data_IF_414313056205
#
_entry.id   IF_414313056205
#
_cell.length_a   1.000
_cell.length_b   1.000
_cell.length_c   1.000
_cell.angle_alpha   90.00
_cell.angle_beta   90.00
_cell.angle_gamma   90.00
#
_symmetry.space_group_name_H-M   'P 1'
#
loop_
_entity.id
_entity.type
_entity.pdbx_description
1 polymer ?
#
# COMPACT_ATOMS: atom_id res chain seq x y z
N UNK A 1 -34.26 -21.85 63.68
CA UNK A 1 -34.25 -20.65 64.12
C UNK A 1 -32.53 -20.41 63.85
N UNK A 2 -32.31 -19.08 63.58
CA UNK A 2 -31.05 -18.44 63.43
C UNK A 2 -30.54 -19.19 62.08
N UNK A 3 -30.95 -17.84 61.10
CA UNK A 3 -29.63 -17.17 59.82
C UNK A 3 -28.37 -16.90 60.33
N UNK A 4 -27.18 -17.82 60.05
CA UNK A 4 -25.97 -16.75 60.35
C UNK A 4 -25.42 -16.18 59.07
N UNK A 5 -25.20 -14.87 59.10
CA UNK A 5 -25.34 -13.77 58.28
C UNK A 5 -23.50 -14.02 57.54
N UNK A 6 -23.08 -14.32 56.84
CA UNK A 6 -21.87 -14.69 56.03
C UNK A 6 -21.14 -13.52 55.83
N UNK A 7 -21.40 -12.28 56.62
CA UNK A 7 -20.82 -10.97 56.17
C UNK A 7 -19.16 -10.60 56.10
N UNK A 8 -18.43 -11.30 56.16
CA UNK A 8 -17.35 -11.92 56.81
C UNK A 8 -16.51 -11.85 55.61
N UNK A 9 -17.02 -13.03 54.44
CA UNK A 9 -16.58 -13.24 53.52
C UNK A 9 -16.03 -11.81 52.78
N UNK A 10 -16.99 -10.91 52.40
CA UNK A 10 -17.06 -9.89 51.42
C UNK A 10 -15.93 -8.75 52.09
N UNK A 11 -15.33 -8.70 53.32
CA UNK A 11 -14.64 -7.25 53.79
C UNK A 11 -13.21 -8.27 53.53
N UNK A 12 -12.99 -9.84 53.25
CA UNK A 12 -11.82 -10.42 52.86
C UNK A 12 -11.47 -10.29 52.19
N UNK A 13 -12.27 -10.21 50.88
CA UNK A 13 -12.03 -10.17 49.58
C UNK A 13 -11.36 -8.57 48.71
N UNK A 14 -12.55 -7.88 49.56
CA UNK A 14 -12.39 -6.10 49.20
C UNK A 14 -10.86 -5.84 49.64
N UNK A 15 -10.27 -5.97 50.94
CA UNK A 15 -9.11 -6.16 51.81
C UNK A 15 -8.00 -6.81 50.46
N UNK A 16 -8.31 -7.91 50.22
CA UNK A 16 -7.23 -8.89 49.02
C UNK A 16 -7.14 -7.93 47.69
N UNK A 17 -8.07 -7.33 46.97
CA UNK A 17 -8.11 -6.53 46.04
C UNK A 17 -7.76 -5.17 46.29
N UNK A 18 -7.75 -4.79 47.54
CA UNK A 18 -7.06 -3.23 47.86
C UNK A 18 -5.22 -3.74 47.82
N UNK A 19 -5.08 -4.78 48.52
CA UNK A 19 -3.81 -5.29 48.33
C UNK A 19 -2.82 -5.18 47.24
N UNK A 20 -3.72 -5.79 46.29
CA UNK A 20 -3.36 -6.40 45.10
C UNK A 20 -3.30 -5.02 44.33
N UNK A 21 -4.32 -4.00 44.19
CA UNK A 21 -3.92 -2.68 43.60
C UNK A 21 -2.92 -1.65 44.37
N UNK A 22 -2.09 -1.90 45.25
CA UNK A 22 -1.23 -1.39 45.86
C UNK A 22 0.10 -2.23 45.09
N UNK A 23 -0.23 -3.00 44.68
CA UNK A 23 1.22 -3.78 44.25
C UNK A 23 1.39 -3.24 42.95
N UNK A 24 0.39 -2.81 42.01
CA UNK A 24 0.80 -2.47 40.54
C UNK A 24 1.29 -1.08 41.04
N UNK A 25 2.73 -1.16 40.65
CA UNK A 25 3.35 0.13 40.61
C UNK A 25 2.93 1.81 40.11
N UNK A 26 2.53 2.06 40.74
CA UNK A 26 2.73 3.40 40.38
C UNK A 26 3.81 4.13 39.60
N UNK A 27 4.32 3.66 38.85
CA UNK A 27 5.53 4.36 37.80
C UNK A 27 4.44 5.57 37.16
N UNK A 28 4.80 6.33 38.19
CA UNK A 28 4.76 8.21 37.99
C UNK A 28 4.00 8.08 35.98
N UNK A 29 3.23 8.14 35.70
CA UNK A 29 3.42 8.06 33.75
C UNK A 29 4.29 9.19 33.72
N UNK A 30 5.25 9.25 32.84
CA UNK A 30 6.29 10.51 32.94
C UNK A 30 5.35 11.15 31.83
N UNK A 31 5.35 13.11 32.38
CA UNK A 31 4.86 13.86 31.57
C UNK A 31 4.77 13.58 29.94
N UNK A 32 5.43 12.86 29.41
CA UNK A 32 5.28 12.46 27.79
C UNK A 32 4.46 11.18 27.56
N UNK A 33 4.54 10.21 28.41
CA UNK A 33 3.37 9.18 28.04
C UNK A 33 1.71 9.84 28.37
N UNK A 34 1.77 10.47 29.39
CA UNK A 34 0.08 11.03 29.46
C UNK A 34 0.39 11.89 27.98
N UNK A 35 0.87 12.61 27.58
CA UNK A 35 0.85 13.28 26.13
C UNK A 35 0.42 13.13 25.51
N UNK A 36 1.34 10.94 24.98
CA UNK A 36 1.15 10.48 24.16
C UNK A 36 -0.02 9.96 23.98
N UNK A 37 -1.05 9.65 25.10
CA UNK A 37 -2.23 8.88 25.43
C UNK A 37 -3.46 9.71 25.06
N UNK A 38 -2.78 11.14 25.16
CA UNK A 38 -4.24 12.05 25.05
C UNK A 38 -4.01 11.78 23.03
N UNK A 39 -2.86 12.22 22.68
CA UNK A 39 -2.90 12.32 20.92
C UNK A 39 -3.58 10.80 20.50
N UNK A 40 -3.18 9.83 21.27
CA UNK A 40 -4.09 8.34 20.93
C UNK A 40 -5.53 8.63 20.98
N UNK A 41 -6.39 9.13 22.11
CA UNK A 41 -7.71 9.61 21.88
C UNK A 41 -7.94 10.34 21.00
N UNK A 42 -7.34 11.29 20.74
CA UNK A 42 -7.61 12.23 19.50
C UNK A 42 -8.03 11.39 18.02
N UNK A 43 -6.90 10.34 17.77
CA UNK A 43 -7.14 9.54 16.82
C UNK A 43 -8.42 8.82 16.84
N UNK A 44 -8.80 7.86 17.99
CA UNK A 44 -9.47 7.05 18.17
C UNK A 44 -10.53 7.72 18.13
N UNK A 45 -11.34 9.08 18.50
CA UNK A 45 -12.34 9.92 18.75
C UNK A 45 -12.66 10.39 17.26
N UNK A 46 -11.55 10.67 16.28
CA UNK A 46 -11.94 10.46 14.52
C UNK A 46 -11.76 12.07 14.41
N UNK A 47 -10.84 12.24 15.56
CA UNK A 47 -10.30 14.32 15.24
C UNK A 47 -8.50 14.15 14.85
N UNK A 48 -8.70 13.77 13.39
CA UNK A 48 -7.39 13.12 12.86
C UNK A 48 -6.16 14.35 12.82
N UNK A 49 -7.24 15.59 12.23
CA UNK A 49 -5.99 16.80 11.93
C UNK A 49 -5.27 16.96 13.16
N UNK A 50 -6.25 17.00 14.50
CA UNK A 50 -5.50 17.18 15.85
C UNK A 50 -4.47 16.49 16.36
N UNK A 51 -5.24 15.03 16.15
CA UNK A 51 -4.08 14.05 16.51
C UNK A 51 -2.81 14.24 15.61
N UNK A 52 -3.44 14.01 14.14
CA UNK A 52 -1.89 14.70 13.44
C UNK A 52 -0.82 15.74 13.94
N UNK A 53 -1.24 16.67 14.26
CA UNK A 53 -0.22 17.81 14.87
C UNK A 53 0.30 17.82 16.27
N UNK A 54 -0.80 17.11 17.26
CA UNK A 54 -0.13 16.58 18.23
C UNK A 54 0.97 15.34 18.42
N UNK A 55 0.50 14.83 17.28
CA UNK A 55 1.81 13.22 17.38
C UNK A 55 2.90 14.06 16.43
N UNK A 56 3.13 15.03 15.97
CA UNK A 56 3.91 15.39 14.93
C UNK A 56 4.61 16.21 15.61
N UNK A 57 4.52 16.98 16.61
CA UNK A 57 5.59 17.29 17.98
C UNK A 57 5.85 15.93 18.98
N UNK A 58 4.89 15.00 19.34
CA UNK A 58 5.29 14.33 19.99
C UNK A 58 6.53 13.45 19.56
N UNK A 59 6.30 12.80 18.51
CA UNK A 59 7.32 12.88 16.91
C UNK A 59 8.84 12.88 17.52
N UNK A 60 8.77 14.45 18.43
CA UNK A 60 10.56 15.22 18.15
C UNK A 60 10.43 15.49 19.70
N UNK A 61 9.64 15.01 20.74
CA UNK A 61 9.72 15.85 22.34
C UNK A 61 9.66 14.08 23.18
N UNK A 62 9.25 13.72 23.16
CA UNK A 62 9.24 12.19 23.52
C UNK A 62 10.45 11.10 23.44
N UNK A 63 10.87 11.32 25.30
CA UNK A 63 12.01 10.68 25.35
C UNK A 63 12.71 9.32 24.92
N UNK A 64 11.67 8.61 25.03
CA UNK A 64 11.96 7.02 24.53
C UNK A 64 11.75 7.06 22.81
N UNK A 65 12.58 6.10 22.67
CA UNK A 65 12.59 5.56 21.03
C UNK A 65 11.45 4.61 21.18
N UNK A 66 10.45 4.18 21.69
CA UNK A 66 9.26 3.51 21.80
C UNK A 66 8.09 3.75 21.90
N UNK A 67 8.46 5.23 23.14
CA UNK A 67 7.02 6.18 22.47
C UNK A 67 6.98 7.13 21.31
N UNK A 68 8.27 7.21 20.87
CA UNK A 68 8.52 8.46 19.60
C UNK A 68 7.94 7.35 18.31
N UNK A 69 7.92 5.88 18.30
CA UNK A 69 7.91 4.69 17.38
C UNK A 69 6.35 4.60 17.22
N UNK A 70 5.35 4.75 18.72
CA UNK A 70 4.29 4.64 18.97
C UNK A 70 3.55 6.33 18.45
N UNK A 71 3.92 7.13 18.81
CA UNK A 71 3.78 8.50 17.92
C UNK A 71 3.57 8.65 16.50
N UNK A 72 5.03 7.84 15.97
CA UNK A 72 5.17 7.85 14.14
C UNK A 72 4.07 7.03 13.62
N UNK A 73 3.30 5.62 14.69
CA UNK A 73 2.43 4.98 14.01
C UNK A 73 1.34 5.68 14.38
N UNK A 74 0.78 6.54 14.76
CA UNK A 74 -0.95 7.15 15.34
C UNK A 74 -0.52 8.94 13.90
N UNK A 75 0.68 9.08 14.30
CA UNK A 75 0.83 10.03 13.16
C UNK A 75 0.39 9.40 11.76
N UNK A 76 0.68 8.55 11.42
CA UNK A 76 0.97 7.76 9.92
C UNK A 76 -0.74 7.60 9.76
N UNK A 77 -1.27 6.71 10.78
CA UNK A 77 -2.68 6.26 10.93
C UNK A 77 -3.50 7.55 10.67
N UNK A 78 -3.38 9.14 11.34
CA UNK A 78 -4.32 9.96 11.37
C UNK A 78 -4.07 10.49 9.57
N UNK A 79 -2.87 10.61 9.55
CA UNK A 79 -2.13 10.72 8.05
C UNK A 79 -3.23 10.04 6.47
N UNK A 80 -2.95 8.68 7.15
CA UNK A 80 -3.80 7.81 6.00
C UNK A 80 -5.65 8.34 5.97
N UNK A 81 -6.11 8.43 6.79
CA UNK A 81 -7.41 8.68 8.05
C UNK A 81 -7.95 10.61 6.81
N UNK A 82 -6.58 10.83 7.06
CA UNK A 82 -6.88 12.40 6.08
C UNK A 82 -6.56 12.40 4.30
N UNK A 83 -6.09 11.34 3.85
CA UNK A 83 -5.98 10.67 2.40
C UNK A 83 -4.47 11.00 2.22
N UNK A 84 -3.56 11.65 3.17
CA UNK A 84 -2.02 11.89 2.93
C UNK A 84 -1.53 10.60 2.66
N UNK A 85 -1.35 9.82 2.06
CA UNK A 85 -0.72 8.69 2.14
C UNK A 85 0.85 8.76 2.06
N UNK A 86 1.44 9.80 0.79
CA UNK A 86 2.77 10.28 1.31
C UNK A 86 3.55 10.12 2.33
N UNK A 87 3.04 11.37 3.17
CA UNK A 87 3.22 11.32 4.81
C UNK A 87 3.30 10.48 5.35
N UNK A 88 2.16 9.69 5.22
CA UNK A 88 1.99 8.74 6.27
C UNK A 88 2.68 7.65 6.39
N UNK A 89 3.47 7.26 4.68
CA UNK A 89 4.59 6.60 4.50
C UNK A 89 5.90 6.87 4.98
N UNK A 90 5.53 8.60 4.91
CA UNK A 90 7.38 8.77 5.31
C UNK A 90 7.51 8.46 7.02
N UNK A 91 6.29 8.98 7.74
CA UNK A 91 5.72 8.83 8.98
C UNK A 91 6.30 7.32 9.72
N UNK A 92 5.58 6.39 8.79
CA UNK A 92 6.15 5.12 9.16
C UNK A 92 7.14 4.40 9.03
N UNK A 93 8.16 4.64 7.82
CA UNK A 93 9.49 4.74 7.45
C UNK A 93 10.14 5.37 8.60
N UNK A 94 10.29 6.25 9.25
CA UNK A 94 10.78 6.90 9.98
C UNK A 94 10.33 6.10 11.47
N UNK A 95 9.40 6.09 11.97
CA UNK A 95 9.17 4.83 13.18
C UNK A 95 9.87 3.62 13.35
N UNK A 96 9.79 3.29 12.03
CA UNK A 96 10.27 2.14 11.88
C UNK A 96 11.57 1.84 12.33
N UNK A 97 12.36 3.09 11.68
CA UNK A 97 14.14 3.44 11.72
C UNK A 97 14.04 3.66 13.40
N UNK A 98 13.20 4.38 14.23
CA UNK A 98 13.73 5.19 15.68
C UNK A 98 12.98 3.54 16.64
N UNK A 99 11.56 2.78 16.52
CA UNK A 99 11.63 1.98 17.65
C UNK A 99 11.93 0.58 17.06
N UNK A 100 12.15 0.34 15.70
CA UNK A 100 12.58 -1.23 15.07
C UNK A 100 11.36 -2.26 15.43
N UNK A 101 10.24 -2.02 16.21
CA UNK A 101 9.89 -3.11 16.46
C UNK A 101 8.47 -3.75 15.22
N UNK A 102 7.74 -4.44 15.46
CA UNK A 102 7.19 -5.34 14.41
C UNK A 102 5.90 -4.68 14.13
N UNK A 103 4.94 -3.63 15.32
CA UNK A 103 3.57 -2.98 14.40
C UNK A 103 3.89 -2.36 12.97
N UNK A 104 4.75 -1.83 13.02
CA UNK A 104 5.33 -1.08 11.35
C UNK A 104 5.04 -1.64 10.74
N UNK A 105 5.33 -2.63 10.58
CA UNK A 105 5.64 -3.88 9.17
C UNK A 105 4.48 -3.54 8.91
N UNK A 106 3.36 -4.42 9.29
CA UNK A 106 1.97 -5.00 9.04
C UNK A 106 1.32 -3.48 8.06
N UNK A 107 1.48 -2.36 8.33
CA UNK A 107 1.12 -1.12 8.55
C UNK A 107 1.03 -0.58 7.56
N UNK A 108 2.92 -0.31 7.58
CA UNK A 108 3.51 -0.26 6.34
C UNK A 108 2.71 -1.08 4.83
N UNK A 109 2.77 -1.90 4.98
CA UNK A 109 2.33 -2.35 3.51
C UNK A 109 0.85 -1.97 3.46
N UNK A 110 -0.01 -2.15 4.63
CA UNK A 110 -1.48 -1.58 3.91
C UNK A 110 -1.16 -0.12 3.11
N UNK A 111 -0.28 1.32 4.19
CA UNK A 111 -0.24 2.18 3.40
C UNK A 111 0.26 2.28 1.94
N UNK A 112 1.50 1.78 1.87
CA UNK A 112 2.30 1.73 0.77
C UNK A 112 0.99 0.80 -0.39
N UNK A 113 0.60 -0.09 -0.02
CA UNK A 113 -0.62 -0.34 -1.25
C UNK A 113 -1.36 0.58 -1.70
N UNK A 114 -1.87 1.46 -0.95
CA UNK A 114 -2.56 3.04 -1.11
C UNK A 114 -1.79 4.15 -2.26
N UNK A 115 -0.19 4.60 -1.39
CA UNK A 115 0.22 5.07 -1.70
C UNK A 115 0.68 4.87 -3.29
N UNK A 116 1.25 3.78 -3.45
CA UNK A 116 2.05 3.23 -4.28
C UNK A 116 0.91 2.96 -5.86
N UNK A 117 -0.08 2.83 -5.77
CA UNK A 117 -1.33 2.71 -6.41
C UNK A 117 -2.15 4.59 -7.26
N UNK A 118 -1.13 5.00 -6.47
CA UNK A 118 -1.37 6.50 -6.72
C UNK A 118 -0.81 7.08 -8.02
N UNK A 119 -1.59 7.28 -8.62
CA UNK A 119 -0.93 8.05 -10.12
C UNK A 119 0.72 8.90 -9.69
N UNK A 120 0.23 9.83 -9.16
CA UNK A 120 1.08 11.22 -8.13
C UNK A 120 2.27 10.59 -8.11
N UNK A 121 2.26 9.70 -7.01
CA UNK A 121 3.81 8.72 -6.81
C UNK A 121 4.65 8.12 -8.07
N UNK A 122 3.69 7.40 -9.00
CA UNK A 122 4.22 7.18 -10.45
C UNK A 122 4.90 7.63 -10.76
N UNK A 123 4.56 9.43 -11.20
CA UNK A 123 5.06 10.19 -11.72
C UNK A 123 6.49 10.37 -11.21
N UNK A 124 6.76 10.52 -9.82
CA UNK A 124 7.97 10.88 -9.73
C UNK A 124 9.08 9.99 -9.63
N UNK A 125 8.81 8.17 -10.18
CA UNK A 125 9.28 7.46 -9.79
C UNK A 125 10.29 7.03 -11.77
N UNK A 126 11.56 7.35 -11.05
CA UNK A 126 12.37 7.12 -12.45
C UNK A 126 11.94 5.64 -12.99
N UNK A 127 11.53 4.57 -12.54
CA UNK A 127 11.31 3.12 -12.77
C UNK A 127 9.95 2.41 -11.84
N UNK A 128 9.25 2.10 -12.70
CA UNK A 128 8.47 1.06 -11.97
C UNK A 128 8.80 -0.40 -11.09
N UNK A 129 8.06 -1.02 -10.16
CA UNK A 129 8.49 -2.18 -9.79
C UNK A 129 7.18 -2.82 -10.52
N UNK A 130 7.42 -4.30 -10.82
CA UNK A 130 6.19 -5.39 -11.00
C UNK A 130 4.66 -4.95 -10.31
N UNK A 131 5.07 -4.95 -8.72
CA UNK A 131 4.06 -4.29 -7.86
C UNK A 131 3.13 -3.05 -8.10
N UNK A 132 4.16 -1.97 -8.87
CA UNK A 132 3.52 -0.47 -8.51
C UNK A 132 3.01 -0.24 -9.95
N UNK A 133 3.12 -1.57 -10.65
CA UNK A 133 2.59 -1.24 -12.28
C UNK A 133 1.03 -2.07 -12.26
N UNK A 134 0.62 -3.03 -11.01
CA UNK A 134 0.07 -3.90 -10.95
C UNK A 134 -0.65 -3.13 -10.40
N UNK A 135 -0.68 -2.02 -8.79
CA UNK A 135 -1.55 -1.19 -8.36
C UNK A 135 -2.19 -0.35 -9.19
N UNK A 136 -1.05 0.42 -10.08
CA UNK A 136 -1.03 1.53 -11.00
C UNK A 136 -2.21 1.21 -12.07
N UNK A 137 -2.14 0.03 -12.45
CA UNK A 137 -3.22 -0.77 -13.19
C UNK A 137 -4.43 -0.62 -13.00
N UNK A 138 -4.53 -1.04 -11.73
CA UNK A 138 -5.62 -1.80 -10.68
C UNK A 138 -7.01 -0.58 -10.26
N UNK A 139 -6.06 0.40 -9.49
CA UNK A 139 -6.61 1.49 -9.61
C UNK A 139 -7.30 2.77 -10.82
N UNK A 140 -6.04 2.19 -11.95
CA UNK A 140 -6.86 3.22 -13.74
C UNK A 140 -8.12 2.11 -13.37
N UNK A 141 -8.43 0.79 -13.94
CA UNK A 141 -9.16 -0.13 -13.38
C UNK A 141 -10.54 0.36 -12.74
N UNK A 142 -10.64 1.17 -11.82
CA UNK A 142 -11.51 0.89 -10.37
C UNK A 142 -11.84 2.50 -10.83
N UNK A 143 -11.16 3.42 -11.31
CA UNK A 143 -11.74 4.80 -11.34
C UNK A 143 -12.58 5.07 -12.89
N UNK A 144 -11.81 3.74 -13.48
CA UNK A 144 -13.14 4.08 -14.88
C UNK A 144 -14.03 3.19 -15.06
N UNK A 145 -14.71 2.74 -14.05
CA UNK A 145 -15.49 1.76 -13.55
C UNK A 145 -15.32 0.38 -14.46
N UNK A 146 -14.54 -0.21 -14.56
CA UNK A 146 -14.52 -1.50 -15.56
C UNK A 146 -14.17 -2.62 -14.91
N UNK A 147 -14.31 -2.48 -13.49
CA UNK A 147 -14.86 -3.83 -12.46
C UNK A 147 -15.90 -4.91 -13.40
N UNK A 148 -16.93 -4.09 -13.81
CA UNK A 148 -17.58 -5.13 -14.50
C UNK A 148 -17.39 -6.11 -15.69
N UNK A 149 -16.11 -5.34 -16.09
CA UNK A 149 -15.86 -6.35 -17.28
C UNK A 149 -14.23 -7.18 -17.08
N UNK A 150 -14.00 -6.94 -15.34
CA UNK A 150 -12.87 -8.26 -15.04
C UNK A 150 -13.80 -9.52 -14.27
N UNK A 151 -15.28 -9.47 -14.24
CA UNK A 151 -15.96 -10.28 -13.52
C UNK A 151 -15.85 -9.46 -11.79
N UNK A 152 -16.76 -9.17 -10.97
CA UNK A 152 -16.91 -9.09 -9.51
C UNK A 152 -15.77 -10.51 -9.27
N UNK A 153 -15.24 -10.10 -8.26
CA UNK A 153 -13.86 -11.05 -7.72
C UNK A 153 -14.45 -12.92 -6.89
N UNK A 154 -15.19 -12.99 -8.01
CA UNK A 154 -16.05 -14.65 -6.91
C UNK A 154 -16.29 -15.62 -8.63
N UNK A 155 -15.24 -15.55 -9.95
CA UNK A 155 -14.81 -16.47 -11.11
C UNK A 155 -14.55 -17.68 -10.43
N UNK A 156 -15.70 -19.00 -10.44
CA UNK A 156 -15.33 -20.38 -10.03
C UNK A 156 -14.02 -20.49 -9.83
N UNK A 157 -13.10 -20.42 -9.70
CA UNK A 157 -11.77 -21.22 -10.21
C UNK A 157 -10.29 -20.65 -9.36
N UNK A 158 -10.52 -19.20 -8.94
CA UNK A 158 -9.11 -18.85 -8.08
C UNK A 158 -8.88 -18.89 -7.50
N UNK A 159 -9.06 -20.58 -6.65
CA UNK A 159 -8.58 -21.28 -5.11
C UNK A 159 -7.62 -19.99 -4.86
N UNK A 160 -7.10 -19.52 -3.83
CA UNK A 160 -5.92 -18.79 -3.15
C UNK A 160 -4.44 -20.01 -3.01
N UNK A 161 -4.89 -20.69 -3.76
CA UNK A 161 -3.59 -21.59 -3.96
C UNK A 161 -3.17 -21.86 -5.55
N UNK A 162 -3.22 -20.96 -6.01
CA UNK A 162 -2.89 -20.71 -7.26
C UNK A 162 -1.91 -19.27 -7.77
N UNK A 163 -1.81 -18.85 -6.22
CA UNK A 163 -1.08 -17.23 -6.08
C UNK A 163 0.68 -17.83 -6.14
N UNK A 164 1.37 -17.04 -6.64
CA UNK A 164 2.44 -17.15 -6.15
C UNK A 164 3.01 -16.91 -5.27
N UNK A 165 3.81 -17.63 -4.78
CA UNK A 165 4.17 -18.05 -3.14
C UNK A 165 5.36 -16.53 -2.85
N UNK A 166 5.80 -15.45 -3.70
CA UNK A 166 6.68 -14.47 -3.32
C UNK A 166 5.37 -13.18 -3.27
N UNK A 167 4.50 -13.76 -3.32
CA UNK A 167 3.33 -12.70 -3.18
C UNK A 167 2.35 -12.61 -2.09
N UNK A 168 2.92 -14.14 -1.14
CA UNK A 168 2.35 -14.17 0.57
C UNK A 168 2.65 -13.36 0.80
N UNK A 169 1.67 -12.32 1.84
CA UNK A 169 2.45 -11.10 3.13
C UNK A 169 2.61 -9.79 1.83
N UNK A 170 2.72 -9.88 0.59
CA UNK A 170 3.10 -8.68 -0.15
C UNK A 170 1.92 -7.64 0.15
N UNK A 171 2.40 -6.69 0.19
CA UNK A 171 1.31 -5.57 0.23
C UNK A 171 0.41 -5.15 -1.38
N UNK A 172 0.99 -5.51 -2.40
CA UNK A 172 0.09 -5.57 -3.55
C UNK A 172 -0.45 -6.65 -3.99
N UNK A 173 -0.66 -7.79 -2.97
CA UNK A 173 -1.08 -9.10 -3.41
C UNK A 173 -2.28 -8.81 -3.73
N UNK A 174 -3.45 -8.30 -3.35
CA UNK A 174 -5.16 -7.90 -3.94
C UNK A 174 -4.62 -7.78 -5.29
N UNK A 175 -3.62 -6.22 -5.64
CA UNK A 175 -3.91 -6.10 -6.94
C UNK A 175 -3.03 -6.58 -8.16
N UNK A 176 -2.29 -7.81 -7.40
CA UNK A 176 -1.15 -8.83 -8.18
C UNK A 176 -2.82 -10.09 -8.64
N UNK A 177 -2.86 -10.48 -7.68
CA UNK A 177 -4.18 -11.30 -7.90
C UNK A 177 -5.00 -11.11 -8.86
N UNK A 178 -5.56 -10.07 -9.02
CA UNK A 178 -6.46 -9.59 -9.76
C UNK A 178 -6.10 -9.11 -11.18
N UNK A 179 -4.48 -8.97 -11.54
CA UNK A 179 -4.04 -9.04 -12.50
C UNK A 179 -3.32 -10.23 -13.14
N UNK A 180 -3.17 -11.24 -12.21
CA UNK A 180 -3.20 -12.50 -12.63
C UNK A 180 -4.36 -13.25 -13.50
N UNK A 181 -5.08 -13.26 -12.52
CA UNK A 181 -7.00 -12.96 -12.80
C UNK A 181 -7.22 -13.01 -13.39
N UNK A 182 -7.25 -11.81 -14.36
CA UNK A 182 -7.49 -11.05 -15.43
C UNK A 182 -6.90 -11.24 -16.57
N UNK A 183 -5.35 -12.22 -16.26
CA UNK A 183 -4.69 -12.35 -17.66
C UNK A 183 -4.19 -11.00 -18.11
N UNK A 184 -4.03 -9.90 -17.40
CA UNK A 184 -3.00 -8.97 -17.51
C UNK A 184 -2.14 -9.09 -17.14
N UNK A 185 -1.39 -9.06 -16.43
CA UNK A 185 0.11 -9.95 -15.62
C UNK A 185 -0.25 -11.57 -15.79
N UNK A 186 1.48 -11.43 -15.83
CA UNK A 186 1.97 -13.24 -15.56
C UNK A 186 2.81 -13.27 -14.77
N UNK A 187 3.19 -14.49 -14.54
CA UNK A 187 4.13 -14.69 -13.56
C UNK A 187 5.37 -15.04 -14.61
N UNK A 188 6.68 -15.19 -13.93
CA UNK A 188 8.12 -15.83 -14.50
C UNK A 188 8.25 -17.12 -14.87
N UNK A 189 8.78 -17.85 -15.79
CA UNK A 189 9.12 -18.86 -15.99
C UNK A 189 9.48 -19.68 -14.92
N UNK A 190 9.65 -19.02 -13.90
CA UNK A 190 10.12 -19.93 -12.32
C UNK A 190 8.76 -19.85 -11.59
N UNK A 191 7.95 -19.56 -12.31
CA UNK A 191 6.40 -19.45 -11.32
C UNK A 191 6.29 -18.62 -10.07
N UNK A 192 6.69 -17.43 -10.16
CA UNK A 192 7.13 -16.16 -9.43
C UNK A 192 7.06 -15.03 -9.91
N UNK A 193 6.07 -14.70 -9.25
CA UNK A 193 5.67 -13.03 -9.80
C UNK A 193 6.30 -12.19 -9.72
N UNK A 194 8.08 -12.01 -8.80
CA UNK A 194 8.94 -11.17 -8.92
C UNK A 194 8.18 -9.39 -8.47
N UNK A 195 7.89 -9.05 -6.96
CA UNK A 195 6.87 -7.80 -7.26
C UNK A 195 8.13 -6.55 -7.30
N UNK A 196 9.24 -7.31 -6.89
CA UNK A 196 10.16 -6.01 -6.57
C UNK A 196 11.04 -5.63 -7.89
N UNK A 197 10.73 -6.64 -8.99
CA UNK A 197 11.58 -6.77 -10.41
C UNK A 197 11.04 -5.00 -10.92
N UNK A 198 12.25 -4.43 -11.52
CA UNK A 198 11.77 -3.20 -12.10
C UNK A 198 11.47 -3.67 -13.83
N UNK A 199 10.00 -3.02 -14.05
CA UNK A 199 9.24 -3.07 -15.57
C UNK A 199 10.31 -2.56 -16.70
N UNK A 200 10.47 -3.81 -17.78
CA UNK A 200 11.05 -3.47 -18.80
C UNK A 200 10.01 -2.64 -20.02
N UNK A 201 10.43 -1.33 -20.59
CA UNK A 201 9.48 -0.95 -21.79
C UNK A 201 8.78 -1.56 -22.43
N UNK A 202 9.52 -2.71 -23.26
CA UNK A 202 9.24 -3.86 -23.68
C UNK A 202 7.69 -4.92 -23.34
N UNK A 203 8.14 -4.99 -21.75
CA UNK A 203 7.34 -5.92 -21.11
C UNK A 203 5.57 -4.96 -20.49
N UNK A 204 6.17 -3.85 -20.88
CA UNK A 204 4.66 -2.99 -20.33
C UNK A 204 4.16 -2.91 -22.02
N UNK A 205 5.14 -2.67 -22.96
CA UNK A 205 4.32 -3.08 -24.23
C UNK A 205 3.08 -4.44 -24.20
N UNK A 206 3.86 -5.54 -23.92
CA UNK A 206 2.95 -6.43 -23.89
C UNK A 206 1.68 -6.10 -23.26
N UNK A 207 1.95 -6.02 -21.72
CA UNK A 207 0.54 -5.69 -20.97
C UNK A 207 0.04 -4.37 -21.39
N UNK A 208 -0.10 -3.45 -21.94
CA UNK A 208 -1.16 -2.21 -22.37
C UNK A 208 -1.57 -3.22 -23.85
N UNK A 209 -0.98 -4.23 -24.65
CA UNK A 209 -1.81 -4.98 -25.44
C UNK A 209 -2.84 -5.52 -25.56
N UNK A 210 -2.50 -6.15 -23.50
CA UNK A 210 -3.30 -7.28 -23.32
C UNK A 210 -4.71 -6.04 -22.72
N UNK A 211 -4.41 -5.29 -22.40
CA UNK A 211 -5.40 -4.06 -21.70
C UNK A 211 -6.17 -3.52 -22.82
N UNK A 212 -5.87 -3.04 -23.82
CA UNK A 212 -6.40 -2.62 -25.01
C UNK A 212 -7.68 -3.47 -25.43
N UNK A 213 -6.85 -5.17 -25.74
CA UNK A 213 -7.79 -6.25 -26.24
C UNK A 213 -8.99 -6.68 -25.13
N UNK A 214 -8.25 -6.48 -23.96
CA UNK A 214 -10.08 -6.41 -22.79
C UNK A 214 -10.64 -4.99 -22.91
N UNK A 215 -10.08 -3.70 -22.67
CA UNK A 215 -10.84 -2.99 -22.41
C UNK A 215 -11.28 -1.77 -23.84
N UNK A 216 -10.20 -1.52 -24.51
CA UNK A 216 -10.82 -0.58 -25.82
C UNK A 216 -10.44 -1.45 -27.06
N UNK A 217 -11.04 -2.49 -27.34
CA UNK A 217 -11.11 -3.27 -28.97
C UNK A 217 -10.84 -1.98 -29.97
N UNK A 218 -9.95 -1.23 -30.33
CA UNK A 218 -9.73 -1.04 -31.68
C UNK A 218 -8.15 -0.78 -31.98
N UNK A 219 -8.06 -1.07 -33.63
CA UNK A 219 -6.83 -1.98 -34.31
C UNK A 219 -5.45 -1.13 -34.48
N UNK A 220 -6.00 0.52 -34.21
CA UNK A 220 -5.20 0.79 -34.60
C UNK A 220 -4.22 2.05 -33.00
N UNK A 221 -4.55 1.08 -31.56
CA UNK A 221 -4.50 2.39 -30.68
C UNK A 221 -2.83 2.02 -30.14
N UNK A 222 -2.04 1.14 -30.71
CA UNK A 222 -0.94 0.61 -30.20
C UNK A 222 0.21 1.45 -30.80
N UNK A 223 0.07 2.00 -31.82
CA UNK A 223 0.85 2.73 -32.22
C UNK A 223 0.65 4.00 -32.01
N UNK A 224 -0.22 5.08 -31.45
CA UNK A 224 -0.06 5.86 -30.82
C UNK A 224 0.19 5.79 -29.29
N UNK A 225 0.15 4.82 -28.79
CA UNK A 225 0.79 4.38 -27.72
C UNK A 225 1.82 4.98 -27.19
N UNK A 226 2.33 3.92 -28.27
CA UNK A 226 3.97 3.60 -28.55
C UNK A 226 4.13 3.60 -30.08
N UNK A 227 4.68 5.07 -30.68
CA UNK A 227 4.71 5.21 -31.98
C UNK A 227 6.32 4.51 -32.09
N UNK A 228 6.19 3.95 -33.63
CA UNK A 228 7.18 2.76 -34.09
C UNK A 228 7.62 1.62 -33.27
N UNK A 229 6.43 0.93 -33.08
CA UNK A 229 5.83 -0.19 -31.95
C UNK A 229 6.73 -1.04 -31.26
N UNK A 230 6.90 -2.06 -31.43
CA UNK A 230 7.89 -3.05 -30.16
C UNK A 230 9.18 -2.82 -30.70
N UNK A 231 9.30 -2.94 -32.60
CA UNK A 231 10.69 -3.26 -32.69
C UNK A 231 11.54 -1.69 -32.31
N UNK A 232 11.02 -0.59 -32.28
CA UNK A 232 11.52 0.73 -32.56
C UNK A 232 12.05 0.50 -30.07
N UNK A 233 10.97 -0.16 -29.80
CA UNK A 233 10.88 0.08 -27.98
C UNK A 233 12.86 -1.44 -27.92
N UNK A 234 12.69 -2.21 -28.59
CA UNK A 234 13.89 -3.27 -28.63
C UNK A 234 15.26 -2.45 -29.07
N UNK A 235 15.30 -2.06 -29.89
CA UNK A 235 16.50 -1.45 -30.84
C UNK A 235 16.60 -0.12 -29.80
N UNK A 236 15.97 0.73 -29.39
CA UNK A 236 16.57 1.56 -28.03
C UNK A 236 16.85 0.74 -26.54
N UNK A 237 16.50 -0.50 -26.66
CA UNK A 237 17.43 -1.11 -25.90
C UNK A 237 18.70 -1.58 -25.71
N UNK A 238 18.94 -1.76 -27.48
CA UNK A 238 20.18 -2.24 -28.03
C UNK A 238 21.38 -1.40 -28.03
N UNK A 239 20.36 -0.07 -28.33
CA UNK A 239 21.79 1.06 -29.16
C UNK A 239 22.59 1.79 -28.28
N UNK A 240 22.92 0.83 -26.82
CA UNK A 240 23.81 2.07 -25.81
C UNK A 240 25.20 1.18 -26.33
N UNK A 241 25.88 1.53 -27.05
CA UNK A 241 27.52 1.66 -27.76
C UNK A 241 28.31 0.77 -27.09
N UNK A 242 27.86 -0.83 -28.08
CA UNK A 242 28.61 -1.82 -28.02
C UNK A 242 29.97 -2.33 -26.84
N UNK A 243 28.96 -1.96 -25.86
CA UNK A 243 29.05 -2.26 -24.35
C UNK A 243 27.90 -2.62 -23.37
N UNK A 244 27.52 -4.28 -23.47
CA UNK A 244 26.31 -4.18 -22.71
C UNK A 244 25.08 -3.46 -22.90
N UNK A 245 23.74 -4.39 -23.71
CA UNK A 245 22.59 -3.43 -23.82
C UNK A 245 21.94 -3.20 -22.38
N UNK A 246 21.83 -1.87 -21.96
CA UNK A 246 21.46 -1.01 -20.59
C UNK A 246 19.81 -1.44 -20.83
N UNK A 247 19.50 -2.26 -20.17
CA UNK A 247 18.00 -2.31 -20.01
C UNK A 247 17.24 -1.39 -19.96
N UNK A 248 16.26 -1.01 -20.46
CA UNK A 248 15.28 0.69 -20.95
C UNK A 248 13.81 -0.11 -19.92
N UNK A 249 14.43 0.44 -18.61
CA UNK A 249 13.07 0.61 -17.60
C UNK A 249 12.04 1.36 -17.97
N UNK A 250 10.76 1.25 -18.11
CA UNK A 250 9.53 1.85 -17.63
C UNK A 250 9.71 3.10 -16.33
N UNK A 251 9.37 3.98 -16.71
CA UNK A 251 9.15 5.21 -15.69
C UNK A 251 7.80 5.82 -16.02
N UNK A 252 7.55 6.00 -14.66
CA UNK A 252 6.20 5.68 -14.24
C UNK A 252 5.38 6.95 -14.40
N UNK A 253 6.04 8.25 -15.28
CA UNK A 253 5.33 8.91 -15.95
C UNK A 253 4.85 8.56 -17.38
N UNK A 254 5.60 7.41 -18.31
CA UNK A 254 5.43 6.85 -19.54
C UNK A 254 4.44 5.99 -19.01
N UNK A 255 4.10 5.04 -17.89
CA UNK A 255 2.86 4.11 -17.79
C UNK A 255 2.02 4.83 -17.18
N UNK A 256 1.71 6.15 -17.01
CA UNK A 256 0.67 7.67 -16.65
C UNK A 256 0.10 7.63 -17.99
N UNK A 257 0.80 8.17 -18.76
CA UNK A 257 0.88 8.92 -19.84
C UNK A 257 -0.39 7.82 -21.19
N UNK A 258 0.47 7.01 -20.96
CA UNK A 258 -0.01 5.70 -21.82
C UNK A 258 -1.31 5.09 -21.25
N UNK A 259 -1.77 5.05 -20.13
CA UNK A 259 -2.51 4.63 -19.82
C UNK A 259 -3.62 5.56 -19.61
N UNK A 260 -3.62 6.96 -19.66
CA UNK A 260 -4.71 8.12 -19.95
C UNK A 260 -4.80 8.29 -20.85
N UNK A 261 -4.10 7.91 -22.38
CA UNK A 261 -4.62 8.00 -23.63
C UNK A 261 -5.46 6.56 -23.66
N UNK A 262 -4.99 5.22 -23.52
CA UNK A 262 -5.60 4.46 -23.42
C UNK A 262 -7.40 4.56 -23.39
N UNK A 263 -7.46 5.57 -22.34
CA UNK A 263 -8.91 5.88 -21.85
C UNK A 263 -9.54 7.34 -22.36
N UNK A 264 -8.87 7.50 -23.53
CA UNK A 264 -9.92 8.31 -24.31
C UNK A 264 -10.41 7.37 -25.66
N UNK A 265 -11.90 7.98 -25.89
CA UNK A 265 -11.84 7.81 -27.26
C UNK A 265 -11.24 8.26 -28.20
N UNK A 266 -10.94 7.05 -28.85
CA UNK A 266 -10.36 7.33 -30.14
C UNK A 266 -11.48 8.57 -30.57
N UNK A 267 -10.93 9.96 -30.80
CA UNK A 267 -11.29 10.65 -32.03
C UNK A 267 -11.57 10.29 -33.16
N UNK A 268 -12.99 10.05 -33.12
CA UNK A 268 -13.20 9.67 -35.09
C UNK A 268 -13.84 10.66 -35.50
N UNK A 269 -13.07 11.48 -36.22
CA UNK A 269 -13.96 13.15 -37.20
C UNK A 269 -14.76 12.53 -37.65
N UNK A 270 -15.17 11.02 -37.62
CA UNK A 270 -16.39 10.80 -38.95
C UNK A 270 -17.38 9.74 -38.19
N UNK A 271 -17.93 9.59 -36.77
CA UNK A 271 -18.87 9.29 -36.08
C UNK A 271 -20.04 10.28 -36.11
#
# INVERSE_FOLDING_TARGET
MRRITNKTGWLCRILLALFLAASCSQRAASPGSSALDNAILLYISGRYTEARDELTDLTRTLETDSDRGIAYLYLARSLEALGDYAAARDALATGMMVSGDIPFYDHMQQIRSRSEADPEYALRHPSLTRAQLACLIDGWIDRRGFDRAIGSGNAPGASSEDLPADVNGHWAKGAIERMISARIMRTLPDLLFHPEEKVTRAAFFFIVRRLQVKFAPHEDALEDLFPGGLERILHEQLAANGEEAKQVYLSGREAVTVLDKLSLPTNDPDD
#
